data_IF_033389105574
#
_entry.id   IF_033389105574
#
_cell.length_a   1.000
_cell.length_b   1.000
_cell.length_c   1.000
_cell.angle_alpha   90.00
_cell.angle_beta   90.00
_cell.angle_gamma   90.00
#
_symmetry.space_group_name_H-M   'P 1'
#
loop_
_entity.id
_entity.type
_entity.pdbx_description
1 polymer ?
2 non-polymer ?
3 non-polymer ?
4 non-polymer ?
5 water ?
#
# COMPACT_ATOMS: atom_id res chain seq x y z
N UNK A 1 14.30 7.55 7.68
CA UNK A 1 14.64 8.44 6.56
C UNK A 1 14.24 7.83 5.23
N UNK A 2 13.67 8.66 4.37
CA UNK A 2 13.41 8.19 3.01
C UNK A 2 14.45 8.79 2.07
N UNK A 3 14.83 7.93 1.12
CA UNK A 3 15.97 8.20 0.27
C UNK A 3 15.71 8.01 -1.22
N UNK A 4 14.56 7.46 -1.63
CA UNK A 4 14.32 7.13 -3.02
C UNK A 4 13.26 7.99 -3.69
N UNK A 5 13.59 8.49 -4.89
CA UNK A 5 12.60 9.07 -5.79
C UNK A 5 12.10 7.93 -6.71
N UNK A 6 11.08 7.20 -6.26
CA UNK A 6 10.59 6.09 -7.05
C UNK A 6 10.04 6.60 -8.38
N UNK A 7 10.30 5.87 -9.46
CA UNK A 7 9.83 6.22 -10.79
C UNK A 7 8.54 5.47 -11.07
N UNK A 8 7.53 6.24 -11.45
CA UNK A 8 6.25 5.61 -11.78
C UNK A 8 6.32 4.86 -13.10
N UNK A 9 5.43 3.87 -13.21
CA UNK A 9 5.30 3.09 -14.44
C UNK A 9 5.04 3.99 -15.62
N UNK A 10 5.86 3.81 -16.66
CA UNK A 10 5.53 4.40 -17.97
C UNK A 10 4.19 3.90 -18.47
N UNK A 11 3.28 4.80 -18.86
CA UNK A 11 2.01 4.33 -19.37
C UNK A 11 1.08 3.80 -18.28
N UNK A 12 1.30 4.16 -17.04
CA UNK A 12 0.48 3.71 -15.92
C UNK A 12 -0.98 3.97 -16.21
N UNK A 13 -1.81 2.97 -15.96
CA UNK A 13 -3.25 3.01 -16.22
C UNK A 13 -3.97 3.24 -14.89
N UNK A 14 -4.22 4.51 -14.60
CA UNK A 14 -4.79 4.95 -13.33
C UNK A 14 -6.19 4.40 -13.16
N UNK A 15 -7.09 4.37 -14.15
CA UNK A 15 -8.43 3.87 -13.86
C UNK A 15 -8.46 2.35 -13.56
N UNK A 16 -7.54 1.59 -14.15
CA UNK A 16 -7.42 0.16 -13.92
C UNK A 16 -6.92 -0.17 -12.51
N UNK A 17 -5.97 0.66 -12.05
CA UNK A 17 -5.43 0.45 -10.71
C UNK A 17 -6.46 0.92 -9.68
N UNK A 18 -6.97 2.13 -9.87
CA UNK A 18 -7.91 2.76 -8.96
C UNK A 18 -9.33 2.39 -9.37
N UNK A 19 -9.59 1.09 -9.37
CA UNK A 19 -10.88 0.63 -9.90
C UNK A 19 -11.89 0.26 -8.81
N UNK A 20 -11.56 0.48 -7.55
CA UNK A 20 -12.45 0.12 -6.46
C UNK A 20 -12.19 -1.22 -5.81
N UNK A 21 -11.25 -1.99 -6.36
CA UNK A 21 -11.01 -3.34 -5.87
C UNK A 21 -9.88 -3.36 -4.83
N UNK A 22 -9.65 -4.56 -4.30
CA UNK A 22 -8.67 -4.80 -3.26
C UNK A 22 -7.35 -5.28 -3.84
N UNK A 23 -6.27 -4.83 -3.21
CA UNK A 23 -4.92 -5.31 -3.43
C UNK A 23 -4.36 -5.90 -2.12
N UNK A 24 -3.76 -7.08 -2.16
CA UNK A 24 -3.11 -7.76 -1.06
C UNK A 24 -1.60 -7.58 -1.15
N UNK A 25 -0.98 -7.23 -0.01
CA UNK A 25 0.49 -7.22 -0.02
C UNK A 25 1.00 -8.63 0.17
N UNK A 26 1.69 -9.16 -0.82
CA UNK A 26 2.25 -10.50 -0.67
C UNK A 26 3.70 -10.51 -0.22
N UNK A 27 4.47 -9.46 -0.52
CA UNK A 27 5.86 -9.37 -0.17
C UNK A 27 6.20 -7.89 0.07
N UNK A 28 7.11 -7.63 0.99
CA UNK A 28 7.52 -6.27 1.25
C UNK A 28 9.01 -6.16 1.57
N UNK A 29 9.52 -4.93 1.48
CA UNK A 29 10.91 -4.63 1.78
C UNK A 29 11.01 -3.19 2.26
N UNK A 30 11.57 -3.01 3.44
CA UNK A 30 11.84 -1.64 3.93
C UNK A 30 13.35 -1.46 3.91
N UNK A 31 13.81 -0.37 3.29
CA UNK A 31 15.25 -0.13 3.19
C UNK A 31 15.86 0.16 4.57
N UNK A 32 15.03 0.50 5.55
CA UNK A 32 15.35 0.51 6.98
C UNK A 32 14.67 -0.69 7.61
N UNK A 33 15.24 -1.88 7.50
CA UNK A 33 14.51 -3.09 7.84
C UNK A 33 13.98 -3.08 9.27
N UNK A 34 14.66 -2.42 10.21
CA UNK A 34 14.12 -2.43 11.58
C UNK A 34 12.87 -1.60 11.76
N UNK A 35 12.44 -0.82 10.77
CA UNK A 35 11.25 -0.01 10.96
C UNK A 35 9.95 -0.81 10.93
N UNK A 36 9.96 -2.01 10.38
CA UNK A 36 8.73 -2.83 10.34
C UNK A 36 9.02 -4.25 10.81
N UNK A 37 8.02 -4.95 11.35
CA UNK A 37 8.18 -6.35 11.80
C UNK A 37 8.58 -7.27 10.64
N UNK A 38 9.15 -8.43 11.00
CA UNK A 38 9.47 -9.48 10.03
C UNK A 38 8.25 -10.29 9.68
N UNK A 39 7.15 -10.22 10.40
CA UNK A 39 5.92 -10.87 10.03
C UNK A 39 4.77 -9.85 10.09
N UNK A 40 4.00 -9.84 8.99
CA UNK A 40 2.99 -8.82 8.84
C UNK A 40 1.97 -9.19 7.78
N UNK A 41 0.84 -8.49 7.88
CA UNK A 41 -0.29 -8.60 6.95
C UNK A 41 -0.74 -7.20 6.54
N UNK A 42 -0.96 -6.93 5.27
CA UNK A 42 -1.47 -5.63 4.85
C UNK A 42 -2.24 -5.75 3.52
N UNK A 43 -3.22 -4.87 3.38
CA UNK A 43 -4.03 -4.86 2.16
C UNK A 43 -4.57 -3.45 1.95
N UNK A 44 -5.01 -3.17 0.72
CA UNK A 44 -5.67 -1.91 0.53
C UNK A 44 -6.73 -2.00 -0.55
N UNK A 45 -7.65 -1.05 -0.53
CA UNK A 45 -8.53 -0.82 -1.68
C UNK A 45 -8.15 0.53 -2.27
N UNK A 46 -8.29 0.64 -3.60
CA UNK A 46 -7.98 1.91 -4.24
C UNK A 46 -9.03 2.20 -5.28
N UNK A 47 -9.59 3.41 -5.29
CA UNK A 47 -10.64 3.79 -6.21
C UNK A 47 -10.95 5.26 -6.21
N UNK A 48 -11.80 5.72 -7.12
CA UNK A 48 -12.39 7.05 -7.10
C UNK A 48 -13.78 6.96 -6.46
N UNK A 49 -13.98 7.84 -5.49
CA UNK A 49 -15.29 7.88 -4.83
C UNK A 49 -15.85 9.30 -4.87
N UNK A 50 -16.98 9.53 -5.46
CA UNK A 50 -17.55 10.84 -5.66
C UNK A 50 -16.49 11.84 -6.14
N UNK A 51 -15.71 11.44 -7.14
CA UNK A 51 -14.75 12.23 -7.85
C UNK A 51 -13.38 12.32 -7.24
N UNK A 52 -13.25 11.85 -6.00
CA UNK A 52 -11.98 11.98 -5.28
C UNK A 52 -11.16 10.69 -5.34
N UNK A 53 -9.87 10.74 -5.53
CA UNK A 53 -9.03 9.55 -5.49
C UNK A 53 -8.82 9.08 -4.05
N UNK A 54 -9.14 7.84 -3.73
CA UNK A 54 -9.14 7.34 -2.36
C UNK A 54 -8.38 6.03 -2.25
N UNK A 55 -7.82 5.77 -1.09
CA UNK A 55 -7.39 4.45 -0.67
C UNK A 55 -7.92 4.14 0.76
N UNK A 56 -8.19 2.87 0.96
CA UNK A 56 -8.53 2.30 2.25
C UNK A 56 -7.47 1.26 2.59
N UNK A 57 -6.91 1.41 3.80
CA UNK A 57 -5.79 0.54 4.21
C UNK A 57 -6.16 -0.34 5.40
N UNK A 58 -5.52 -1.50 5.43
CA UNK A 58 -5.59 -2.48 6.50
C UNK A 58 -4.17 -2.91 6.89
N UNK A 59 -3.89 -2.84 8.17
CA UNK A 59 -2.65 -3.41 8.75
C UNK A 59 -2.99 -4.43 9.83
N UNK A 60 -2.33 -5.57 9.88
CA UNK A 60 -2.49 -6.59 10.94
C UNK A 60 -1.17 -7.23 11.27
N UNK A 61 -0.82 -7.27 12.56
CA UNK A 61 0.41 -7.94 12.99
C UNK A 61 -0.03 -9.32 13.47
N UNK A 62 0.33 -10.37 12.78
CA UNK A 62 -0.30 -11.65 13.09
C UNK A 62 0.25 -12.27 14.37
N UNK A 63 1.23 -11.60 14.98
CA UNK A 63 1.71 -12.15 16.25
C UNK A 63 1.15 -11.35 17.41
N UNK A 64 1.26 -10.03 17.37
CA UNK A 64 0.76 -9.14 18.43
C UNK A 64 -0.75 -8.95 18.33
N UNK A 65 -1.31 -9.08 17.13
CA UNK A 65 -2.70 -8.92 16.74
C UNK A 65 -3.20 -7.47 16.73
N UNK A 66 -2.36 -6.46 16.81
CA UNK A 66 -2.46 -5.06 16.51
C UNK A 66 -3.07 -4.90 15.12
N UNK A 67 -4.17 -4.18 15.10
CA UNK A 67 -4.97 -4.07 13.88
C UNK A 67 -5.40 -2.64 13.66
N UNK A 68 -5.25 -2.10 12.47
CA UNK A 68 -5.85 -0.77 12.22
C UNK A 68 -6.17 -0.60 10.76
N UNK A 69 -7.19 0.19 10.54
CA UNK A 69 -7.63 0.65 9.23
C UNK A 69 -7.44 2.14 9.06
N UNK A 70 -7.30 2.56 7.82
CA UNK A 70 -7.18 3.98 7.49
C UNK A 70 -7.91 4.33 6.18
N UNK A 71 -8.40 5.54 6.09
CA UNK A 71 -8.99 6.12 4.87
C UNK A 71 -8.11 7.28 4.42
N UNK A 72 -7.77 7.29 3.13
CA UNK A 72 -6.91 8.30 2.58
C UNK A 72 -7.46 8.98 1.32
N UNK A 73 -7.19 10.28 1.26
CA UNK A 73 -7.46 11.13 0.13
C UNK A 73 -6.12 11.39 -0.57
N UNK A 74 -6.05 11.06 -1.85
CA UNK A 74 -4.82 11.23 -2.62
C UNK A 74 -4.87 12.43 -3.56
N UNK A 75 -3.78 13.19 -3.53
CA UNK A 75 -3.60 14.28 -4.47
C UNK A 75 -2.53 13.85 -5.50
N UNK A 76 -2.71 14.31 -6.72
CA UNK A 76 -1.82 13.95 -7.81
C UNK A 76 -0.58 14.82 -7.90
N UNK A 77 0.62 14.23 -7.91
CA UNK A 77 1.86 14.96 -8.18
C UNK A 77 2.25 14.83 -9.66
N UNK A 78 2.03 13.62 -10.19
CA UNK A 78 2.33 13.28 -11.59
C UNK A 78 1.69 11.91 -11.83
N UNK A 79 1.70 11.45 -13.08
CA UNK A 79 1.05 10.16 -13.32
C UNK A 79 1.68 9.04 -12.52
N UNK A 80 0.85 8.43 -11.65
CA UNK A 80 1.38 7.33 -10.89
C UNK A 80 2.01 7.77 -9.58
N UNK A 81 2.05 9.04 -9.24
CA UNK A 81 2.72 9.53 -8.03
C UNK A 81 1.80 10.45 -7.24
N UNK A 82 1.54 10.10 -5.98
CA UNK A 82 0.52 10.70 -5.17
C UNK A 82 1.04 11.07 -3.78
N UNK A 83 0.36 12.04 -3.17
CA UNK A 83 0.53 12.41 -1.77
C UNK A 83 -0.83 12.18 -1.09
N UNK A 84 -0.81 11.37 -0.03
CA UNK A 84 -2.05 10.96 0.60
C UNK A 84 -2.09 11.37 2.05
N UNK A 85 -3.19 11.95 2.47
CA UNK A 85 -3.44 12.06 3.91
C UNK A 85 -3.96 10.74 4.44
N UNK A 86 -4.23 10.65 5.72
CA UNK A 86 -4.92 9.49 6.27
C UNK A 86 -5.60 9.89 7.58
N UNK A 87 -6.73 9.22 7.77
CA UNK A 87 -7.40 9.18 9.06
C UNK A 87 -7.51 7.72 9.48
N UNK A 88 -7.21 7.46 10.75
CA UNK A 88 -7.40 6.15 11.35
C UNK A 88 -8.89 5.97 11.64
N UNK A 89 -9.42 4.84 11.21
CA UNK A 89 -10.83 4.54 11.37
C UNK A 89 -11.02 3.11 11.88
N UNK A 90 -12.17 2.80 12.45
CA UNK A 90 -12.50 1.41 12.72
C UNK A 90 -12.92 0.83 11.37
N UNK A 91 -13.21 -0.47 11.34
CA UNK A 91 -13.48 -1.13 10.07
C UNK A 91 -14.73 -0.59 9.38
N UNK A 92 -15.54 0.12 10.12
CA UNK A 92 -16.81 0.67 9.66
C UNK A 92 -16.66 2.11 9.21
N UNK A 93 -15.47 2.71 9.29
CA UNK A 93 -15.37 4.09 8.80
C UNK A 93 -15.48 5.15 9.88
N UNK A 94 -15.72 4.77 11.13
CA UNK A 94 -15.80 5.81 12.16
C UNK A 94 -14.41 6.28 12.52
N UNK A 95 -14.33 7.61 12.61
CA UNK A 95 -12.99 8.16 12.82
C UNK A 95 -12.46 8.02 14.24
N UNK A 96 -11.27 7.44 14.36
CA UNK A 96 -10.49 7.22 15.55
C UNK A 96 -9.42 8.30 15.71
N UNK A 97 -8.78 8.68 14.61
CA UNK A 97 -7.78 9.73 14.55
C UNK A 97 -8.04 10.52 13.25
N UNK A 98 -8.32 11.81 13.41
CA UNK A 98 -8.68 12.63 12.25
C UNK A 98 -7.45 12.90 11.37
N UNK A 99 -7.73 13.25 10.13
CA UNK A 99 -6.76 13.82 9.23
C UNK A 99 -6.03 14.93 10.01
N UNK A 100 -4.72 14.86 9.89
CA UNK A 100 -3.81 15.70 10.63
C UNK A 100 -2.71 16.24 9.75
N UNK A 101 -2.52 17.55 9.81
CA UNK A 101 -1.37 18.22 9.19
C UNK A 101 -0.13 17.41 9.55
N UNK A 102 0.67 17.01 8.57
CA UNK A 102 1.92 16.33 8.87
C UNK A 102 1.84 14.81 8.89
N UNK A 103 0.64 14.26 8.85
CA UNK A 103 0.40 12.83 8.77
C UNK A 103 0.03 12.50 7.32
N UNK A 104 1.01 11.99 6.56
CA UNK A 104 0.78 11.74 5.15
C UNK A 104 1.75 10.65 4.70
N UNK A 105 1.43 10.08 3.54
CA UNK A 105 2.39 9.25 2.87
C UNK A 105 2.44 9.60 1.39
N UNK A 106 3.61 9.41 0.78
CA UNK A 106 3.68 9.40 -0.67
C UNK A 106 3.45 7.96 -1.17
N UNK A 107 3.00 7.87 -2.41
CA UNK A 107 2.61 6.59 -2.98
C UNK A 107 2.95 6.61 -4.47
N UNK A 108 3.82 5.70 -4.91
CA UNK A 108 4.22 5.60 -6.30
C UNK A 108 3.97 4.19 -6.83
N UNK A 109 3.22 4.12 -7.92
CA UNK A 109 3.00 2.85 -8.59
C UNK A 109 4.08 2.69 -9.67
N UNK A 110 5.04 1.82 -9.37
CA UNK A 110 6.23 1.57 -10.19
C UNK A 110 5.95 0.60 -11.33
N UNK A 111 4.96 -0.25 -11.13
CA UNK A 111 4.57 -1.29 -12.05
C UNK A 111 3.14 -1.70 -11.71
N UNK A 112 2.30 -1.89 -12.73
CA UNK A 112 1.02 -2.52 -12.46
C UNK A 112 0.46 -3.27 -13.67
N UNK A 113 -0.29 -4.32 -13.42
CA UNK A 113 -1.04 -4.95 -14.51
C UNK A 113 -2.38 -5.44 -13.96
N UNK A 114 -3.10 -6.27 -14.66
CA UNK A 114 -4.34 -6.86 -14.21
C UNK A 114 -4.35 -7.61 -12.88
N UNK A 115 -3.21 -8.15 -12.53
CA UNK A 115 -3.18 -9.02 -11.34
C UNK A 115 -2.14 -8.64 -10.30
N UNK A 116 -1.20 -7.76 -10.59
CA UNK A 116 -0.09 -7.49 -9.71
C UNK A 116 0.40 -6.05 -9.80
N UNK A 117 1.17 -5.63 -8.83
CA UNK A 117 1.74 -4.29 -8.81
C UNK A 117 2.96 -4.25 -7.90
N UNK A 118 3.82 -3.27 -8.16
CA UNK A 118 4.92 -2.88 -7.29
C UNK A 118 4.72 -1.43 -6.94
N UNK A 119 4.69 -1.12 -5.64
CA UNK A 119 4.59 0.24 -5.15
C UNK A 119 5.74 0.58 -4.22
N UNK A 120 5.99 1.86 -4.07
CA UNK A 120 6.82 2.47 -3.06
C UNK A 120 5.99 3.47 -2.26
N UNK A 121 6.20 3.48 -0.95
CA UNK A 121 5.55 4.46 -0.10
C UNK A 121 6.56 4.94 0.92
N UNK A 122 6.52 6.23 1.22
CA UNK A 122 7.22 6.83 2.32
C UNK A 122 6.18 7.45 3.27
N UNK A 123 6.00 6.82 4.44
CA UNK A 123 5.09 7.26 5.46
C UNK A 123 5.73 8.29 6.39
N UNK A 124 5.05 9.41 6.60
CA UNK A 124 5.41 10.47 7.55
C UNK A 124 4.35 10.64 8.63
N UNK A 125 4.82 10.67 9.86
CA UNK A 125 4.04 11.05 11.03
C UNK A 125 4.76 12.21 11.73
N UNK A 126 4.34 13.44 11.46
CA UNK A 126 5.14 14.54 11.98
C UNK A 126 6.54 14.44 11.38
N UNK A 127 7.48 14.61 12.29
CA UNK A 127 8.87 14.59 11.88
C UNK A 127 9.45 13.18 11.81
N UNK A 128 8.64 12.14 12.02
CA UNK A 128 9.09 10.76 11.90
C UNK A 128 8.70 10.19 10.55
N UNK A 129 9.49 9.22 10.04
CA UNK A 129 9.04 8.47 8.86
C UNK A 129 9.35 6.98 9.05
N UNK A 130 8.73 6.09 8.33
CA UNK A 130 8.88 4.65 8.39
C UNK A 130 9.74 4.07 7.27
N UNK A 131 10.59 4.90 6.68
CA UNK A 131 11.52 4.45 5.65
C UNK A 131 10.97 4.21 4.27
N UNK A 132 11.87 3.91 3.31
CA UNK A 132 11.41 3.54 1.98
C UNK A 132 10.79 2.14 2.02
N UNK A 133 9.51 2.00 1.74
CA UNK A 133 8.80 0.74 1.86
C UNK A 133 8.32 0.32 0.48
N UNK A 134 8.84 -0.77 -0.03
CA UNK A 134 8.34 -1.39 -1.26
C UNK A 134 7.40 -2.55 -0.94
N UNK A 135 6.35 -2.65 -1.74
CA UNK A 135 5.38 -3.72 -1.60
C UNK A 135 4.99 -4.30 -2.94
N UNK A 136 5.05 -5.64 -3.01
CA UNK A 136 4.50 -6.40 -4.12
C UNK A 136 3.05 -6.73 -3.75
N UNK A 137 2.18 -6.36 -4.67
CA UNK A 137 0.74 -6.53 -4.50
C UNK A 137 0.19 -7.55 -5.48
N UNK A 138 -0.90 -8.21 -5.09
CA UNK A 138 -1.57 -9.14 -5.99
C UNK A 138 -3.08 -8.98 -5.78
N UNK A 139 -3.91 -9.20 -6.81
CA UNK A 139 -5.35 -9.19 -6.66
C UNK A 139 -5.87 -10.45 -5.94
N UNK A 140 -5.03 -11.47 -5.86
CA UNK A 140 -5.35 -12.74 -5.18
C UNK A 140 -4.46 -12.91 -3.96
N UNK A 141 -5.12 -13.09 -2.82
CA UNK A 141 -4.35 -13.03 -1.56
C UNK A 141 -3.34 -14.15 -1.48
N UNK A 142 -3.54 -15.24 -2.21
CA UNK A 142 -2.60 -16.35 -2.04
C UNK A 142 -1.66 -16.57 -3.22
N UNK A 143 -1.62 -15.63 -4.16
CA UNK A 143 -0.78 -15.86 -5.34
C UNK A 143 0.68 -15.50 -5.10
N UNK A 144 1.53 -16.42 -5.50
CA UNK A 144 2.97 -16.19 -5.51
C UNK A 144 3.26 -15.12 -6.54
N UNK A 145 4.28 -14.31 -6.31
CA UNK A 145 4.68 -13.30 -7.28
C UNK A 145 5.12 -13.91 -8.61
N UNK A 146 4.54 -13.41 -9.68
CA UNK A 146 4.81 -13.86 -11.04
C UNK A 146 5.99 -13.12 -11.66
N UNK A 147 6.38 -13.53 -12.87
CA UNK A 147 7.57 -13.00 -13.51
C UNK A 147 7.40 -11.55 -13.87
N UNK A 148 6.18 -11.08 -14.20
CA UNK A 148 6.06 -9.66 -14.53
C UNK A 148 6.46 -8.79 -13.33
N UNK A 149 5.86 -8.97 -12.16
CA UNK A 149 6.25 -8.09 -11.05
C UNK A 149 7.67 -8.39 -10.56
N UNK A 150 8.15 -9.63 -10.62
CA UNK A 150 9.54 -9.89 -10.18
C UNK A 150 10.54 -9.20 -11.10
N UNK A 151 10.22 -9.12 -12.39
CA UNK A 151 11.11 -8.46 -13.32
C UNK A 151 11.08 -6.98 -13.00
N UNK A 152 9.91 -6.49 -12.63
CA UNK A 152 9.83 -5.06 -12.25
C UNK A 152 10.65 -4.78 -11.01
N UNK A 153 10.70 -5.72 -10.05
CA UNK A 153 11.55 -5.52 -8.89
C UNK A 153 13.00 -5.39 -9.35
N UNK A 154 13.46 -6.29 -10.22
CA UNK A 154 14.81 -6.17 -10.77
C UNK A 154 15.03 -4.87 -11.52
N UNK A 155 14.00 -4.44 -12.27
CA UNK A 155 14.17 -3.22 -13.06
C UNK A 155 14.24 -1.99 -12.17
N UNK A 156 13.78 -2.07 -10.92
CA UNK A 156 14.01 -1.02 -9.94
C UNK A 156 15.34 -1.16 -9.21
N UNK A 157 16.15 -2.13 -9.64
CA UNK A 157 17.47 -2.32 -9.08
C UNK A 157 17.36 -2.80 -7.65
N UNK A 158 16.32 -3.60 -7.40
CA UNK A 158 16.13 -4.34 -6.16
C UNK A 158 16.24 -5.84 -6.46
N UNK A 159 16.37 -6.67 -5.43
CA UNK A 159 16.34 -8.12 -5.58
C UNK A 159 15.11 -8.69 -4.85
N UNK A 160 14.25 -9.37 -5.61
CA UNK A 160 13.04 -9.92 -5.03
C UNK A 160 13.35 -10.90 -3.92
N UNK A 161 14.45 -11.63 -4.04
CA UNK A 161 14.92 -12.57 -3.01
C UNK A 161 15.06 -11.85 -1.68
N UNK A 162 15.21 -10.53 -1.61
CA UNK A 162 15.34 -9.96 -0.29
C UNK A 162 14.05 -9.48 0.34
N UNK A 163 12.98 -9.50 -0.41
CA UNK A 163 11.67 -9.17 0.13
C UNK A 163 11.20 -10.23 1.12
N UNK A 164 10.39 -9.76 2.05
CA UNK A 164 9.78 -10.64 3.05
C UNK A 164 8.35 -11.02 2.64
N UNK A 165 8.05 -12.31 2.62
CA UNK A 165 6.73 -12.84 2.26
C UNK A 165 5.76 -12.70 3.41
N UNK A 166 4.49 -12.47 3.07
CA UNK A 166 3.46 -12.41 4.12
C UNK A 166 2.63 -13.68 4.17
N UNK A 167 2.94 -14.59 3.28
CA UNK A 167 2.13 -15.69 2.83
C UNK A 167 2.04 -16.80 3.88
N UNK A 168 2.95 -16.86 4.85
CA UNK A 168 2.83 -17.89 5.89
C UNK A 168 2.31 -17.35 7.21
N UNK A 169 1.53 -16.27 7.19
CA UNK A 169 1.06 -15.61 8.39
C UNK A 169 -0.42 -15.81 8.69
N UNK A 170 -1.13 -16.59 7.91
CA UNK A 170 -2.56 -16.80 8.16
C UNK A 170 -3.28 -15.47 8.22
N UNK A 171 -2.88 -14.59 7.29
CA UNK A 171 -3.54 -13.31 7.14
C UNK A 171 -4.98 -13.50 6.70
N UNK A 172 -5.88 -12.88 7.43
CA UNK A 172 -7.27 -12.97 6.98
C UNK A 172 -7.81 -11.55 6.80
N UNK A 173 -8.40 -11.32 5.65
CA UNK A 173 -8.77 -9.98 5.27
C UNK A 173 -10.27 -9.76 5.17
N UNK A 174 -10.70 -8.52 5.39
CA UNK A 174 -12.11 -8.14 5.26
C UNK A 174 -12.25 -7.24 4.05
N UNK A 175 -12.47 -7.86 2.89
CA UNK A 175 -12.58 -7.08 1.66
C UNK A 175 -13.82 -6.21 1.64
N UNK A 176 -14.91 -6.63 2.28
CA UNK A 176 -16.09 -5.76 2.28
C UNK A 176 -15.81 -4.43 2.98
N UNK A 177 -15.12 -4.54 4.12
CA UNK A 177 -14.77 -3.35 4.91
C UNK A 177 -13.87 -2.44 4.08
N UNK A 178 -12.87 -2.99 3.42
CA UNK A 178 -11.98 -2.16 2.62
C UNK A 178 -12.69 -1.45 1.50
N UNK A 179 -13.56 -2.18 0.79
CA UNK A 179 -14.25 -1.53 -0.32
C UNK A 179 -15.19 -0.46 0.23
N UNK A 180 -15.87 -0.70 1.33
CA UNK A 180 -16.77 0.33 1.89
C UNK A 180 -16.07 1.59 2.37
N UNK A 181 -14.86 1.41 2.92
CA UNK A 181 -14.11 2.52 3.47
C UNK A 181 -13.71 3.55 2.42
N UNK A 182 -13.65 3.12 1.15
CA UNK A 182 -13.30 4.06 0.09
C UNK A 182 -14.23 5.27 0.04
N UNK A 183 -15.45 5.11 0.55
CA UNK A 183 -16.50 6.10 0.52
C UNK A 183 -16.49 6.97 1.77
N UNK A 184 -15.69 6.63 2.78
CA UNK A 184 -15.77 7.33 4.07
C UNK A 184 -14.77 8.45 4.20
#
# INVERSE_FOLDING_TARGET
ACTKNAIAQTGFNKDKYFNGDVWYVTDYLDLEPDDVPKRYCAALAAGTASGKLKEALYHYDPKTQDTFYDVSELQVESLGKYTANFKKVDKNGNVKVAVTAGNYYTFTVMYADDSSALIHTCLHKGNKDLGDLYAVLNRNKDAAAGDKVKSAVSAATLEFSKFISTKENNCAYDNDSLKSLLTK
#
